data_IF_346677949605
#
_entry.id   IF_346677949605
#
_cell.length_a   1.000
_cell.length_b   1.000
_cell.length_c   1.000
_cell.angle_alpha   90.00
_cell.angle_beta   90.00
_cell.angle_gamma   90.00
#
_symmetry.space_group_name_H-M   'P 1'
#
loop_
_entity.id
_entity.type
_entity.pdbx_description
1 polymer ?
#
# COMPACT_ATOMS: atom_id res chain seq x y z
N UNK A 1 -2.03 22.00 -7.74
CA UNK A 1 -0.65 22.59 -8.17
C UNK A 1 0.38 21.27 -7.78
N UNK A 2 1.10 20.70 -8.73
CA UNK A 2 2.08 19.85 -8.31
C UNK A 2 3.07 20.59 -7.98
N UNK A 3 3.54 20.03 -6.93
CA UNK A 3 5.13 20.83 -5.95
C UNK A 3 6.19 20.71 -6.70
N UNK A 4 7.02 22.00 -7.48
CA UNK A 4 7.90 21.52 -8.26
C UNK A 4 9.33 21.63 -7.88
N UNK A 5 9.27 21.18 -6.50
CA UNK A 5 9.79 21.08 -5.59
C UNK A 5 10.95 19.36 -5.73
N UNK A 6 9.93 18.52 -5.85
CA UNK A 6 9.98 17.35 -6.04
C UNK A 6 10.50 16.72 -7.23
N UNK A 7 11.45 16.07 -7.59
CA UNK A 7 12.02 15.61 -8.94
C UNK A 7 11.64 14.07 -9.05
N UNK A 8 11.90 13.45 -10.91
CA UNK A 8 11.69 13.01 -11.28
C UNK A 8 12.54 11.49 -10.51
N UNK A 9 13.62 11.77 -9.83
CA UNK A 9 14.58 10.83 -8.85
C UNK A 9 13.53 10.67 -7.77
N UNK A 10 13.37 11.85 -7.49
CA UNK A 10 12.48 11.80 -6.26
C UNK A 10 11.46 10.43 -6.18
N UNK A 11 10.06 10.92 -6.87
CA UNK A 11 9.04 10.23 -7.34
C UNK A 11 9.90 8.46 -7.58
N UNK A 12 10.83 8.54 -8.17
CA UNK A 12 11.58 6.96 -8.31
C UNK A 12 11.76 6.48 -7.10
N UNK A 13 12.84 7.15 -6.56
CA UNK A 13 12.92 6.25 -5.65
C UNK A 13 11.72 5.93 -4.23
N UNK A 14 10.94 7.51 -4.20
CA UNK A 14 9.77 7.05 -3.86
C UNK A 14 8.83 5.72 -4.16
N UNK A 15 8.45 5.57 -5.60
CA UNK A 15 7.57 3.89 -5.71
C UNK A 15 8.66 3.15 -5.54
N UNK A 16 10.21 2.85 -5.22
CA UNK A 16 10.39 1.66 -4.81
C UNK A 16 10.54 1.92 -3.28
N UNK A 17 10.30 3.13 -2.38
CA UNK A 17 10.56 2.86 -0.85
C UNK A 17 8.88 2.29 -0.56
N UNK A 18 8.03 2.58 -1.77
CA UNK A 18 6.72 1.86 -1.30
C UNK A 18 6.70 0.35 -2.11
N UNK A 19 7.26 0.16 -2.35
CA UNK A 19 7.16 -1.30 -3.11
C UNK A 19 7.71 -2.08 -2.01
N UNK A 20 8.76 -1.76 -1.70
CA UNK A 20 10.21 -2.17 -0.55
C UNK A 20 9.33 -2.88 0.91
N UNK A 21 7.89 -1.37 1.01
CA UNK A 21 7.63 -1.66 2.28
C UNK A 21 6.29 -2.90 2.01
N UNK A 22 5.53 -3.02 0.94
CA UNK A 22 4.78 -3.39 0.23
C UNK A 22 4.98 -4.54 -0.35
N UNK A 23 5.88 -5.34 -0.42
CA UNK A 23 6.35 -6.22 -1.72
C UNK A 23 5.91 -7.07 -2.26
N UNK A 24 4.66 -7.26 -2.79
CA UNK A 24 3.79 -7.92 -3.36
C UNK A 24 4.15 -8.21 -4.55
N UNK A 25 4.51 -9.76 -5.10
CA UNK A 25 5.05 -10.26 -6.14
C UNK A 25 4.27 -10.53 -7.12
N UNK A 26 2.76 -10.12 -7.33
CA UNK A 26 1.87 -10.20 -7.73
C UNK A 26 1.34 -9.07 -8.46
N UNK A 27 1.70 -8.05 -7.86
CA UNK A 27 1.06 -6.97 -7.92
C UNK A 27 2.34 -6.27 -9.02
N UNK A 28 1.52 -5.49 -10.49
CA UNK A 28 1.75 -4.44 -11.40
C UNK A 28 2.83 -3.28 -10.48
N UNK A 29 3.48 -2.50 -11.26
CA UNK A 29 4.16 -1.56 -10.97
C UNK A 29 3.12 -0.01 -10.51
N UNK A 30 1.86 -0.38 -11.16
CA UNK A 30 1.41 0.88 -11.45
C UNK A 30 0.26 0.92 -10.13
N UNK A 31 -0.22 0.49 -9.51
CA UNK A 31 -0.84 0.89 -8.07
C UNK A 31 0.55 1.41 -7.03
N UNK A 32 1.63 0.92 -7.03
CA UNK A 32 2.64 1.71 -6.43
C UNK A 32 3.15 3.22 -7.01
N UNK A 33 2.92 3.36 -8.48
CA UNK A 33 3.47 4.25 -8.77
C UNK A 33 1.99 5.78 -8.43
N UNK A 34 1.06 5.10 -8.53
CA UNK A 34 -0.36 5.92 -7.87
C UNK A 34 -0.05 5.91 -6.50
N UNK A 35 -0.02 4.59 -5.54
CA UNK A 35 0.66 5.32 -4.09
C UNK A 35 1.73 6.30 -3.65
N UNK A 36 2.88 6.51 -4.67
CA UNK A 36 3.89 7.34 -4.75
C UNK A 36 3.32 8.58 -4.74
N UNK A 37 2.60 8.77 -6.22
CA UNK A 37 1.52 9.90 -6.42
C UNK A 37 0.66 10.57 -5.69
N UNK A 38 0.10 9.71 -4.67
CA UNK A 38 -0.76 9.97 -3.52
C UNK A 38 0.02 10.42 -1.89
N UNK A 39 1.19 10.23 -2.48
CA UNK A 39 1.92 10.88 -0.85
C UNK A 39 2.71 12.05 -1.15
N UNK A 40 3.31 12.04 -2.42
CA UNK A 40 3.45 13.36 -3.47
C UNK A 40 3.01 14.84 -3.31
N UNK A 41 0.93 14.31 -3.45
CA UNK A 41 0.06 15.13 -3.53
C UNK A 41 -0.30 15.66 -2.28
N UNK A 42 -0.25 14.49 -1.16
CA UNK A 42 -0.48 14.89 0.58
C UNK A 42 0.70 15.77 0.62
N UNK A 43 2.22 15.32 0.52
CA UNK A 43 2.92 16.72 0.95
C UNK A 43 3.32 17.97 0.34
N UNK A 44 2.31 18.05 -0.61
CA UNK A 44 2.06 19.14 -1.43
C UNK A 44 0.97 20.25 -1.14
N UNK A 45 0.48 19.62 -0.08
CA UNK A 45 -0.89 20.41 1.13
C UNK A 45 -0.34 20.80 1.89
N UNK A 46 0.81 20.31 2.76
CA UNK A 46 1.48 20.12 4.44
C UNK A 46 2.93 20.72 3.87
N UNK A 47 3.61 21.67 4.04
CA UNK A 47 4.85 21.90 4.22
C UNK A 47 5.83 21.64 4.94
N UNK A 48 5.19 21.00 5.62
CA UNK A 48 6.01 20.17 6.88
C UNK A 48 6.64 19.15 6.19
N UNK A 49 5.52 18.05 6.39
CA UNK A 49 5.64 16.98 5.33
C UNK A 49 6.36 16.79 4.13
N UNK A 50 6.12 17.96 2.83
CA UNK A 50 6.98 18.43 2.27
C UNK A 50 8.53 18.54 2.31
N UNK A 51 8.83 18.94 3.18
CA UNK A 51 10.53 18.75 3.62
C UNK A 51 10.58 17.94 4.57
N UNK A 52 10.28 16.82 4.97
CA UNK A 52 10.60 15.77 5.60
C UNK A 52 10.49 14.62 5.07
N UNK A 53 9.76 14.87 3.83
CA UNK A 53 9.83 13.67 2.39
C UNK A 53 10.84 14.23 1.71
N UNK A 54 11.74 15.66 1.38
CA UNK A 54 12.36 15.83 0.77
C UNK A 54 13.76 15.36 0.99
N UNK A 55 13.81 15.64 2.61
CA UNK A 55 15.38 15.42 3.46
C UNK A 55 15.25 14.51 3.49
N UNK A 56 14.41 13.33 4.11
CA UNK A 56 14.24 11.64 3.79
C UNK A 56 14.74 11.01 2.43
N UNK A 57 14.07 11.00 1.69
CA UNK A 57 14.22 11.28 0.03
C UNK A 57 15.86 10.87 -0.23
N UNK A 58 16.01 12.57 0.08
CA UNK A 58 17.93 12.56 -0.13
C UNK A 58 19.26 12.15 1.01
N UNK A 59 18.12 12.12 1.96
CA UNK A 59 19.00 11.08 3.06
C UNK A 59 18.64 9.58 2.39
N UNK A 60 18.21 8.77 1.94
CA UNK A 60 17.88 7.55 1.16
C UNK A 60 18.80 7.74 0.39
N UNK A 61 18.75 8.62 -0.80
CA UNK A 61 19.79 8.26 -2.05
C UNK A 61 21.09 8.58 -1.84
N UNK A 62 21.33 9.13 -1.01
CA UNK A 62 23.06 9.63 -0.37
C UNK A 62 23.81 8.63 0.65
N UNK A 63 22.91 7.98 1.23
CA UNK A 63 23.34 6.54 1.88
C UNK A 63 24.31 5.54 1.45
N UNK A 64 24.39 5.30 0.37
CA UNK A 64 24.64 4.11 -0.54
C UNK A 64 25.56 4.79 -1.83
N UNK A 65 26.27 3.94 -1.80
CA UNK A 65 27.06 4.36 -3.59
C UNK A 65 26.20 4.24 -4.40
N UNK A 66 24.68 4.02 -4.45
CA UNK A 66 23.78 3.46 -5.79
C UNK A 66 22.86 4.10 -5.00
N UNK A 67 21.34 5.11 -6.18
CA UNK A 67 20.46 5.44 -5.50
C UNK A 67 19.52 3.91 -5.09
N UNK A 68 18.79 4.73 -3.99
CA UNK A 68 17.83 4.11 -3.17
C UNK A 68 17.05 3.06 -4.04
N UNK A 69 16.67 3.24 -5.19
CA UNK A 69 15.81 2.61 -6.13
C UNK A 69 16.86 1.47 -7.33
N UNK A 70 18.07 1.78 -6.78
CA UNK A 70 19.03 1.25 -7.76
C UNK A 70 19.40 -0.51 -6.61
N UNK A 71 18.84 -0.39 -5.57
CA UNK A 71 19.27 -1.26 -4.55
C UNK A 71 18.44 -2.98 -4.94
N UNK A 72 18.77 -3.79 -4.52
CA UNK A 72 18.01 -5.14 -4.42
C UNK A 72 17.20 -5.07 -3.76
N UNK A 73 16.26 -6.17 -3.55
CA UNK A 73 15.28 -6.06 -2.45
C UNK A 73 15.38 -6.44 -1.00
N UNK A 74 16.50 -7.03 -0.83
CA UNK A 74 17.01 -7.60 0.13
C UNK A 74 17.68 -6.25 0.76
N UNK A 75 18.97 -5.56 0.12
CA UNK A 75 19.19 -4.11 0.71
C UNK A 75 18.20 -3.25 1.14
N UNK A 76 17.44 -2.87 0.10
CA UNK A 76 16.10 -2.16 0.47
C UNK A 76 15.20 -2.22 1.55
N UNK A 77 15.19 -3.52 1.82
CA UNK A 77 14.19 -3.59 3.48
C UNK A 77 15.03 -3.62 4.20
N UNK A 78 16.17 -3.93 3.90
CA UNK A 78 17.35 -4.00 5.36
C UNK A 78 17.64 -2.09 5.63
N UNK A 79 17.39 -1.21 4.69
CA UNK A 79 17.93 0.52 4.89
C UNK A 79 16.29 0.79 5.23
N UNK A 80 14.80 0.02 5.18
CA UNK A 80 13.64 0.55 5.44
C UNK A 80 13.58 0.16 6.77
N UNK A 81 13.99 -0.63 7.32
CA UNK A 81 14.25 -1.32 8.39
C UNK A 81 14.49 -0.37 9.31
N UNK A 82 16.35 0.03 9.12
CA UNK A 82 16.94 1.12 9.93
C UNK A 82 16.11 2.27 9.88
N UNK A 83 15.15 2.95 9.23
CA UNK A 83 14.49 4.06 8.75
C UNK A 83 13.01 3.78 9.66
N UNK A 84 12.67 2.54 10.51
CA UNK A 84 11.58 2.43 10.90
C UNK A 84 11.28 3.06 11.94
N UNK A 85 9.87 3.60 12.30
CA UNK A 85 9.41 4.48 13.52
C UNK A 85 10.23 5.73 13.49
N UNK A 86 10.62 6.26 11.88
CA UNK A 86 10.95 7.74 11.22
C UNK A 86 9.47 8.41 10.96
N UNK A 87 9.19 9.68 11.35
CA UNK A 87 8.42 10.34 11.37
C UNK A 87 8.08 10.46 9.61
N UNK A 88 9.04 10.58 8.86
CA UNK A 88 9.24 10.24 7.69
C UNK A 88 8.93 9.38 6.64
N UNK A 89 9.26 8.06 7.48
CA UNK A 89 8.40 6.62 6.92
C UNK A 89 7.27 6.24 7.15
N UNK A 90 7.01 7.05 8.15
CA UNK A 90 5.69 6.84 8.60
C UNK A 90 4.66 7.27 8.23
N UNK A 91 4.87 8.44 7.86
CA UNK A 91 4.09 9.13 6.88
C UNK A 91 3.97 8.83 5.72
N UNK A 92 4.89 8.37 4.65
CA UNK A 92 4.94 7.70 3.77
C UNK A 92 3.76 6.64 3.67
N UNK A 93 4.39 5.37 4.62
CA UNK A 93 3.62 4.19 5.02
C UNK A 93 1.96 4.39 5.37
N UNK A 94 1.45 5.49 6.07
CA UNK A 94 0.07 5.59 6.51
C UNK A 94 -0.64 6.24 5.04
N UNK A 95 0.06 7.00 3.86
CA UNK A 95 -0.74 7.20 3.17
C UNK A 95 -0.36 6.28 1.89
N UNK A 96 0.81 5.50 1.82
CA UNK A 96 0.49 4.73 0.78
C UNK A 96 -0.30 2.91 1.38
N UNK A 97 -0.33 2.44 2.19
CA UNK A 97 -1.15 1.71 2.33
C UNK A 97 -2.61 2.23 1.91
N UNK A 98 -3.07 3.21 2.99
CA UNK A 98 -4.74 3.18 2.32
C UNK A 98 -4.63 3.16 0.72
N UNK A 99 -3.76 3.86 -0.07
CA UNK A 99 -3.88 4.49 -1.68
C UNK A 99 -3.44 3.18 -2.45
N UNK A 100 -2.61 1.85 -1.69
CA UNK A 100 -2.57 1.04 -2.77
C UNK A 100 -3.73 -0.24 -2.58
N UNK A 101 -4.07 -0.27 -1.27
CA UNK A 101 -4.98 -1.30 -1.01
C UNK A 101 -6.46 -0.74 -1.37
N UNK A 102 -6.37 0.42 -2.03
CA UNK A 102 -8.18 0.90 -2.04
C UNK A 102 -7.77 1.10 -3.67
N UNK A 103 -6.86 0.77 -4.44
CA UNK A 103 -6.61 0.68 -6.02
C UNK A 103 -7.41 -0.50 -6.61
N UNK A 104 -7.89 -0.38 -7.63
CA UNK A 104 -9.25 -1.01 -8.40
C UNK A 104 -8.34 -2.14 -8.89
N UNK A 105 -7.17 -1.87 -9.98
CA UNK A 105 -6.33 -2.84 -9.98
C UNK A 105 -5.37 -3.87 -8.72
N UNK A 106 -5.72 -3.40 -7.74
CA UNK A 106 -5.29 -4.29 -6.45
C UNK A 106 -6.40 -5.02 -5.94
N UNK A 107 -7.44 -4.33 -6.04
CA UNK A 107 -8.94 -5.30 -5.67
C UNK A 107 -9.38 -6.38 -6.61
N UNK A 108 -9.29 -6.21 -7.74
CA UNK A 108 -9.06 -7.04 -9.00
C UNK A 108 -8.04 -8.23 -8.27
N UNK A 109 -6.64 -7.95 -8.18
CA UNK A 109 -5.67 -8.78 -8.18
C UNK A 109 -5.91 -9.89 -7.04
N UNK A 110 -6.72 -9.40 -6.18
CA UNK A 110 -6.85 -9.83 -4.61
C UNK A 110 -8.40 -10.19 -4.46
N UNK A 111 -9.34 -10.09 -5.40
CA UNK A 111 -10.61 -10.89 -5.60
C UNK A 111 -11.39 -9.88 -4.64
N UNK A 112 -10.98 -8.72 -4.29
CA UNK A 112 -12.31 -8.23 -3.65
C UNK A 112 -12.78 -6.98 -4.48
N UNK A 113 -14.08 -7.80 -4.33
CA UNK A 113 -15.31 -7.20 -5.36
C UNK A 113 -16.07 -5.65 -5.10
N UNK A 114 -15.06 -4.86 -4.22
CA UNK A 114 -15.24 -3.55 -3.57
C UNK A 114 -16.56 -3.43 -2.91
N UNK A 115 -16.89 -2.51 -2.21
CA UNK A 115 -18.00 -1.80 -1.11
C UNK A 115 -19.51 -2.70 -1.67
N UNK A 116 -20.21 -3.44 -0.79
CA UNK A 116 -20.92 -3.93 -0.81
C UNK A 116 -22.34 -3.38 -0.33
N UNK A 117 -22.06 -1.99 0.74
CA UNK A 117 -23.35 -1.57 1.56
C UNK A 117 -24.29 -0.96 0.13
N UNK A 118 -23.83 -0.32 -1.05
CA UNK A 118 -24.98 0.15 -1.75
C UNK A 118 -25.46 -1.14 -2.67
N UNK A 119 -25.35 -2.03 -2.71
CA UNK A 119 -26.04 -3.03 -3.00
C UNK A 119 -26.14 -4.74 -1.91
N UNK A 120 -26.27 -4.02 -0.78
CA UNK A 120 -27.47 -5.07 -0.22
C UNK A 120 -26.73 -5.84 0.90
N UNK A 121 -25.34 -5.39 1.16
CA UNK A 121 -24.33 -5.83 1.89
C UNK A 121 -23.92 -7.44 0.94
N UNK A 122 -22.86 -8.45 1.97
CA UNK A 122 -22.17 -9.75 1.16
C UNK A 122 -23.02 -10.94 0.97
N UNK A 123 -24.68 -10.73 1.68
CA UNK A 123 -25.24 -11.94 1.71
C UNK A 123 -25.34 -12.43 0.19
N UNK A 124 -25.63 -11.93 -0.80
CA UNK A 124 -25.20 -12.87 -2.25
C UNK A 124 -23.98 -11.96 -2.95
N UNK A 125 -22.66 -11.93 -2.18
CA UNK A 125 -21.89 -11.46 -2.86
C UNK A 125 -20.89 -11.93 -2.28
N UNK A 126 -20.61 -13.46 -2.22
CA UNK A 126 -19.31 -14.39 -1.77
C UNK A 126 -19.47 -14.45 -0.71
N UNK A 127 -20.59 -14.11 0.41
CA UNK A 127 -20.41 -14.19 1.97
C UNK A 127 -19.73 -15.59 2.11
N UNK A 128 -20.82 -16.70 1.17
CA UNK A 128 -20.59 -18.20 1.37
C UNK A 128 -19.90 -18.75 0.47
N UNK A 129 -19.25 -17.99 -0.55
CA UNK A 129 -18.49 -18.91 -1.99
C UNK A 129 -17.57 -19.79 -1.27
N UNK A 130 -17.53 -20.15 0.33
CA UNK A 130 -16.52 -21.08 0.83
C UNK A 130 -15.82 -22.44 0.09
N UNK A 131 -15.29 -22.86 -1.47
CA UNK A 131 -14.49 -23.56 -1.75
C UNK A 131 -14.01 -24.75 -0.78
N UNK A 132 -13.72 -24.19 0.51
CA UNK A 132 -12.71 -24.97 1.60
C UNK A 132 -13.45 -25.74 2.91
N UNK A 133 -15.08 -25.17 2.58
CA UNK A 133 -15.80 -26.01 3.92
C UNK A 133 -17.14 -26.71 3.10
N UNK A 134 -17.36 -27.44 3.32
CA UNK A 134 -18.23 -28.64 3.01
C UNK A 134 -19.58 -28.09 2.58
N UNK A 135 -20.74 -28.29 1.81
CA UNK A 135 -22.09 -27.87 2.14
C UNK A 135 -22.67 -27.50 3.45
N UNK A 136 -22.98 -26.64 4.09
CA UNK A 136 -23.39 -25.80 5.33
C UNK A 136 -24.46 -27.16 5.42
N UNK A 137 -24.50 -27.82 6.58
CA UNK A 137 -25.71 -28.63 6.71
C UNK A 137 -26.84 -28.14 7.38
N UNK A 138 -28.23 -28.64 7.07
CA UNK A 138 -29.34 -27.33 7.02
C UNK A 138 -30.24 -27.58 7.96
N UNK A 139 -29.87 -28.78 8.48
CA UNK A 139 -30.49 -29.71 9.47
C UNK A 139 -29.51 -29.56 10.99
N UNK A 140 -30.55 -28.87 11.96
CA UNK A 140 -29.96 -28.81 13.11
C UNK A 140 -30.09 -30.11 13.62
N UNK A 141 -28.83 -31.11 14.46
CA UNK A 141 -29.16 -32.39 14.94
C UNK A 141 -28.89 -32.21 16.34
N UNK A 142 -29.35 -31.32 16.91
CA UNK A 142 -29.41 -31.09 17.96
C UNK A 142 -31.09 -30.43 18.38
N UNK A 143 -31.81 -30.73 20.40
CA UNK A 143 -32.86 -30.45 20.36
C UNK A 143 -32.69 -29.06 20.72
N UNK A 144 -33.65 -28.09 20.15
CA UNK A 144 -33.81 -26.89 20.35
C UNK A 144 -33.93 -26.79 21.92
N UNK A 145 -33.46 -26.13 22.66
CA UNK A 145 -33.91 -25.70 23.78
C UNK A 145 -34.95 -25.14 23.87
N UNK A 146 -36.04 -25.54 24.72
CA UNK A 146 -37.69 -24.43 25.21
C UNK A 146 -37.22 -23.56 25.48
#
# INVERSE_FOLDING_TARGET
MGSTLLTAQDRQTLVNVVYAAFPHSTFPRGPYERAADAVIAEAGTNPRFLAQLLQGLGELDAQRDVPFSELDADTAAAVLRGADGSPFLTAIVDSAVVTLYSDREVWDLLGYEGPSYDKGGYADRGFDDLDWLPDPKIEFEGEVPA
#
